data_IF_787987500945
#
_entry.id   IF_787987500945
#
_cell.length_a   1.000
_cell.length_b   1.000
_cell.length_c   1.000
_cell.angle_alpha   90.00
_cell.angle_beta   90.00
_cell.angle_gamma   90.00
#
_symmetry.space_group_name_H-M   'P 1'
#
loop_
_entity.id
_entity.type
_entity.pdbx_description
1 polymer ?
#
# COMPACT_ATOMS: atom_id res chain seq x y z
N UNK A 1 -25.11 -48.06 -7.85
CA UNK A 1 -23.89 -47.81 -7.82
C UNK A 1 -23.82 -45.92 -7.87
N UNK A 2 -23.66 -45.61 -6.84
CA UNK A 2 -23.87 -44.25 -5.56
C UNK A 2 -22.39 -43.32 -6.84
N UNK A 3 -22.33 -42.33 -7.15
CA UNK A 3 -21.09 -41.92 -7.30
C UNK A 3 -21.85 -40.39 -6.44
N UNK A 4 -21.06 -40.46 -4.96
CA UNK A 4 -20.94 -39.41 -4.65
C UNK A 4 -19.66 -38.82 -4.90
N UNK A 5 -20.62 -37.60 -5.38
CA UNK A 5 -20.30 -36.12 -5.80
C UNK A 5 -19.44 -35.62 -4.28
N UNK A 6 -17.98 -35.87 -4.87
CA UNK A 6 -17.18 -35.18 -4.13
C UNK A 6 -17.16 -33.41 -3.88
N UNK A 7 -17.75 -33.36 -3.03
CA UNK A 7 -17.70 -31.52 -2.99
C UNK A 7 -17.05 -30.67 -2.79
N UNK A 8 -15.79 -30.92 -3.77
CA UNK A 8 -14.90 -30.27 -4.02
C UNK A 8 -14.84 -29.18 -2.68
N UNK A 9 -15.13 -29.05 -2.01
CA UNK A 9 -14.45 -27.82 -0.99
C UNK A 9 -13.37 -26.90 -1.67
N UNK A 10 -13.45 -26.30 -2.25
CA UNK A 10 -12.26 -25.45 -3.17
C UNK A 10 -12.28 -24.32 -2.13
N UNK A 11 -10.99 -24.01 -1.53
CA UNK A 11 -11.00 -22.73 -1.03
C UNK A 11 -10.47 -21.37 -2.30
N UNK A 12 -11.71 -20.25 -1.97
CA UNK A 12 -11.42 -19.42 -2.65
C UNK A 12 -10.80 -17.98 -1.81
N UNK A 13 -9.22 -17.59 -2.28
CA UNK A 13 -9.13 -16.18 -2.15
C UNK A 13 -9.08 -15.10 -2.32
N UNK A 14 -9.94 -13.74 -2.11
CA UNK A 14 -9.28 -12.61 -2.66
C UNK A 14 -8.37 -11.87 -2.33
N UNK A 15 -7.50 -11.37 -2.97
CA UNK A 15 -6.47 -10.77 -2.43
C UNK A 15 -6.64 -9.04 -2.95
N UNK A 16 -7.01 -8.24 -2.18
CA UNK A 16 -6.68 -6.83 -2.59
C UNK A 16 -5.39 -6.29 -2.89
N UNK A 17 -4.87 -5.47 -3.79
CA UNK A 17 -3.78 -5.70 -4.60
C UNK A 17 -3.56 -3.67 -4.54
N UNK A 18 -2.35 -3.64 -4.50
CA UNK A 18 -1.40 -2.44 -4.03
C UNK A 18 -2.23 -0.81 -4.66
N UNK A 19 -2.35 -1.33 -6.01
CA UNK A 19 -3.72 -0.96 -7.00
C UNK A 19 -5.13 -0.13 -6.64
N UNK A 20 -5.28 -1.29 -5.65
CA UNK A 20 -6.41 -1.18 -5.14
C UNK A 20 -7.80 -2.21 -6.35
N UNK A 21 -7.26 -2.89 -6.94
CA UNK A 21 -8.07 -4.28 -7.74
C UNK A 21 -7.74 -5.53 -6.74
N UNK A 22 -8.65 -6.55 -7.36
CA UNK A 22 -8.75 -7.82 -6.81
C UNK A 22 -7.80 -8.92 -7.25
N UNK A 23 -7.40 -9.73 -7.07
CA UNK A 23 -7.03 -10.98 -7.05
C UNK A 23 -7.24 -12.23 -6.65
N UNK A 24 -7.90 -13.25 -7.40
CA UNK A 24 -8.94 -13.92 -7.16
C UNK A 24 -8.32 -15.29 -7.12
N UNK A 25 -7.53 -16.05 -6.31
CA UNK A 25 -7.27 -17.44 -6.60
C UNK A 25 -8.26 -18.54 -6.04
N UNK A 26 -8.20 -19.66 -6.53
CA UNK A 26 -9.04 -20.89 -5.79
C UNK A 26 -8.09 -21.65 -6.00
N UNK A 27 -8.40 -22.83 -5.11
CA UNK A 27 -7.40 -24.08 -4.86
C UNK A 27 -8.25 -24.89 -4.28
N UNK A 28 -8.40 -26.38 -4.73
CA UNK A 28 -8.72 -27.78 -4.66
C UNK A 28 -8.42 -27.88 -3.27
N UNK A 29 -7.20 -28.02 -2.56
CA UNK A 29 -6.91 -29.18 -1.88
C UNK A 29 -7.00 -27.49 0.05
N UNK A 30 -8.17 -28.05 0.70
CA UNK A 30 -8.36 -27.14 2.33
C UNK A 30 -6.84 -27.25 3.12
N UNK A 31 -6.15 -27.63 2.62
CA UNK A 31 -4.58 -27.40 3.22
C UNK A 31 -3.60 -26.45 2.76
N UNK A 32 -3.92 -25.77 1.33
CA UNK A 32 -3.34 -24.92 1.55
C UNK A 32 -2.77 -23.58 2.07
N UNK A 33 -1.64 -23.38 2.01
CA UNK A 33 -0.74 -22.42 2.83
C UNK A 33 -0.13 -21.04 2.43
N UNK A 34 -0.17 -20.00 3.25
CA UNK A 34 -0.33 -19.06 2.83
C UNK A 34 1.08 -18.44 1.77
N UNK A 35 1.88 -19.28 1.68
CA UNK A 35 2.79 -19.58 1.02
C UNK A 35 2.74 -19.34 -0.62
N UNK A 36 1.70 -20.23 -0.42
CA UNK A 36 1.12 -21.29 -2.16
C UNK A 36 0.35 -19.92 -2.16
N UNK A 37 -0.65 -19.04 -1.80
CA UNK A 37 -1.21 -17.95 -1.95
C UNK A 37 -0.52 -16.52 -2.71
N UNK A 38 0.47 -16.29 -1.58
CA UNK A 38 1.39 -15.66 -1.87
C UNK A 38 2.20 -15.40 -3.24
N UNK A 39 2.72 -16.40 -3.37
CA UNK A 39 3.42 -17.20 -4.48
C UNK A 39 2.37 -16.95 -6.18
N UNK A 40 1.92 -17.26 -5.69
CA UNK A 40 0.44 -16.65 -6.96
C UNK A 40 0.36 -15.54 -7.06
N UNK A 41 0.48 -14.75 -6.26
CA UNK A 41 -0.02 -13.14 -6.36
C UNK A 41 1.31 -12.66 -6.83
N UNK A 42 2.76 -13.09 -6.33
CA UNK A 42 3.39 -12.30 -6.81
C UNK A 42 3.95 -12.93 -7.77
N UNK A 43 3.84 -14.36 -8.45
CA UNK A 43 3.82 -14.41 -9.94
C UNK A 43 3.16 -13.47 -11.11
N UNK A 44 1.53 -13.22 -10.25
CA UNK A 44 1.14 -12.48 -11.54
C UNK A 44 1.01 -10.98 -11.06
N UNK A 45 1.76 -10.35 -9.92
CA UNK A 45 2.68 -8.68 -10.23
C UNK A 45 3.96 -8.89 -10.69
N UNK A 46 4.74 -9.72 -11.20
CA UNK A 46 6.13 -10.17 -11.63
C UNK A 46 7.13 -9.56 -10.57
N UNK A 47 6.63 -9.99 -9.53
CA UNK A 47 8.20 -9.80 -7.77
C UNK A 47 8.97 -10.88 -7.91
N UNK A 48 10.18 -10.33 -8.03
CA UNK A 48 11.23 -10.98 -7.60
C UNK A 48 11.54 -11.27 -6.16
N UNK A 49 11.74 -9.78 -5.43
CA UNK A 49 12.19 -9.72 -4.22
C UNK A 49 10.77 -9.78 -3.21
N UNK A 50 10.23 -10.66 -2.96
CA UNK A 50 9.31 -11.33 -2.25
C UNK A 50 9.70 -11.32 -0.57
N UNK A 51 10.85 -11.66 -0.07
CA UNK A 51 11.02 -10.83 1.11
C UNK A 51 10.67 -9.09 1.57
N UNK A 52 10.39 -8.42 0.50
CA UNK A 52 9.90 -6.97 1.02
C UNK A 52 8.00 -7.11 0.89
N UNK A 53 7.82 -8.25 0.71
CA UNK A 53 6.03 -7.60 0.44
C UNK A 53 5.47 -9.18 1.74
N UNK A 54 4.15 -8.81 1.54
CA UNK A 54 2.93 -10.08 2.45
C UNK A 54 1.75 -9.52 2.13
N UNK A 55 1.01 -10.59 3.12
CA UNK A 55 -0.25 -10.51 3.19
C UNK A 55 -0.81 -10.66 4.39
N UNK A 56 -1.47 -9.18 4.56
CA UNK A 56 -2.26 -9.20 5.86
C UNK A 56 -3.87 -9.61 5.53
N UNK A 57 -4.25 -9.38 6.51
CA UNK A 57 -5.75 -9.77 7.01
C UNK A 57 -6.42 -9.04 7.93
N UNK A 58 -7.80 -8.37 8.11
CA UNK A 58 -8.20 -8.00 9.74
C UNK A 58 -8.53 -8.75 10.13
N UNK A 59 -8.18 -9.22 11.74
CA UNK A 59 -9.12 -10.22 12.59
C UNK A 59 -10.68 -9.62 12.66
N UNK A 60 -11.47 -10.82 12.64
CA UNK A 60 -13.01 -10.82 12.85
C UNK A 60 -12.99 -10.07 14.72
N UNK A 61 -12.17 -10.34 15.36
CA UNK A 61 -12.44 -10.52 16.98
C UNK A 61 -12.60 -9.35 17.40
N UNK A 62 -11.36 -8.51 17.08
CA UNK A 62 -10.53 -7.39 17.62
C UNK A 62 -10.64 -6.34 16.84
N UNK A 63 -10.55 -6.45 15.23
CA UNK A 63 -10.48 -5.78 14.08
C UNK A 63 -8.67 -5.52 13.36
N UNK A 64 -7.78 -6.32 14.06
CA UNK A 64 -6.71 -6.03 14.20
C UNK A 64 -5.98 -6.38 12.85
N UNK A 65 -5.26 -5.90 12.37
CA UNK A 65 -4.30 -5.74 11.21
C UNK A 65 -3.64 -7.37 11.58
N UNK A 66 -3.25 -8.01 11.00
CA UNK A 66 -2.68 -9.48 11.09
C UNK A 66 -2.00 -9.59 9.71
N UNK A 67 -0.14 -10.28 9.52
CA UNK A 67 -0.01 -10.57 8.54
C UNK A 67 -0.44 -12.26 8.25
N UNK A 68 -0.38 -12.55 7.26
CA UNK A 68 -0.57 -14.34 7.06
C UNK A 68 0.78 -15.01 7.03
N UNK A 69 1.23 -15.61 7.79
CA UNK A 69 2.04 -16.73 8.24
C UNK A 69 2.49 -17.63 6.86
N UNK A 70 3.22 -17.53 6.01
CA UNK A 70 3.51 -18.37 4.98
C UNK A 70 3.44 -19.23 4.92
N UNK A 71 4.35 -19.95 6.07
CA UNK A 71 4.82 -21.08 6.65
C UNK A 71 2.89 -22.66 7.37
N UNK A 72 2.10 -21.86 7.72
CA UNK A 72 0.57 -22.31 8.06
C UNK A 72 -0.16 -22.19 7.07
N UNK A 73 -1.36 -23.30 7.57
CA UNK A 73 -2.41 -23.11 6.59
C UNK A 73 -3.31 -22.13 6.48
N UNK A 74 -3.97 -21.47 5.61
CA UNK A 74 -4.81 -20.16 5.39
C UNK A 74 -5.97 -20.25 6.38
N UNK A 75 -6.42 -21.47 6.39
CA UNK A 75 -7.73 -22.15 7.48
C UNK A 75 -7.45 -21.71 8.75
N UNK A 76 -6.43 -22.23 8.98
CA UNK A 76 -6.06 -22.61 10.45
C UNK A 76 -5.83 -20.84 11.23
N UNK A 77 -5.59 -19.80 10.02
CA UNK A 77 -5.08 -18.42 10.94
C UNK A 77 -6.75 -17.62 10.74
N UNK A 78 -7.27 -18.22 9.77
CA UNK A 78 -8.90 -16.90 9.46
C UNK A 78 -9.85 -18.19 9.33
N UNK A 79 -11.03 -17.55 9.28
CA UNK A 79 -12.20 -18.17 9.14
C UNK A 79 -12.72 -17.63 7.46
N UNK A 80 -13.78 -18.01 6.88
CA UNK A 80 -14.37 -17.38 5.82
C UNK A 80 -15.18 -16.02 6.24
N UNK A 81 -14.56 -15.58 5.55
CA UNK A 81 -14.05 -14.94 4.08
C UNK A 81 -12.89 -14.75 3.74
N UNK A 82 -12.49 -15.46 2.97
CA UNK A 82 -10.48 -15.15 3.01
C UNK A 82 -10.04 -13.97 2.23
N UNK A 83 -10.37 -13.24 2.18
CA UNK A 83 -9.96 -11.72 2.07
C UNK A 83 -8.65 -11.60 2.75
N UNK A 84 -7.86 -11.08 1.81
CA UNK A 84 -6.38 -10.52 2.14
C UNK A 84 -5.80 -9.05 1.69
N UNK A 85 -4.92 -8.72 1.51
CA UNK A 85 -4.48 -7.11 1.31
C UNK A 85 -3.23 -7.52 1.07
N UNK A 86 -2.44 -7.68 -0.07
CA UNK A 86 -0.99 -7.08 -0.48
C UNK A 86 -0.70 -6.12 -0.43
N UNK A 87 0.37 -6.10 0.60
CA UNK A 87 1.59 -4.72 1.55
C UNK A 87 2.63 -5.22 1.53
N UNK A 88 2.83 -4.13 1.69
CA UNK A 88 4.99 -4.14 1.86
C UNK A 88 4.91 -4.31 3.36
N UNK A 89 6.00 -4.92 3.25
CA UNK A 89 6.51 -5.20 5.30
C UNK A 89 6.96 -4.56 5.52
N UNK A 90 8.03 -4.83 4.66
CA UNK A 90 9.75 -4.13 5.00
C UNK A 90 10.07 -3.39 4.02
N UNK A 91 10.52 -2.11 4.51
CA UNK A 91 10.97 -0.87 3.12
C UNK A 91 12.64 -0.56 3.84
N UNK A 92 12.96 -0.92 2.78
CA UNK A 92 14.32 -0.84 2.35
C UNK A 92 15.06 0.46 2.41
N UNK A 93 16.36 0.63 2.76
CA UNK A 93 16.93 1.99 2.92
C UNK A 93 17.39 2.60 2.00
N UNK A 94 17.48 2.27 1.17
CA UNK A 94 17.59 2.88 -0.41
C UNK A 94 16.64 2.03 -1.49
N UNK A 95 15.57 3.30 -1.90
CA UNK A 95 14.45 2.45 -2.59
C UNK A 95 15.31 1.93 -4.15
N UNK A 96 16.69 2.61 -4.53
CA UNK A 96 16.93 2.86 -5.70
C UNK A 96 17.52 1.18 -6.19
N UNK A 97 17.95 0.75 -5.19
CA UNK A 97 18.52 -0.78 -5.35
C UNK A 97 17.33 -1.59 -5.78
N UNK A 98 15.93 -1.71 -5.10
CA UNK A 98 14.79 -2.20 -5.83
C UNK A 98 14.62 -2.52 -7.61
N UNK A 99 14.32 -3.50 -7.70
CA UNK A 99 14.04 -3.53 -9.11
C UNK A 99 13.01 -2.97 -9.57
N UNK A 100 12.63 -2.48 -10.90
CA UNK A 100 11.61 -1.58 -11.06
C UNK A 100 9.96 -2.29 -11.31
N UNK A 101 9.54 -3.12 -10.30
CA UNK A 101 8.28 -3.76 -10.50
C UNK A 101 8.13 -3.27 -9.02
N UNK A 102 9.29 -3.80 -8.18
CA UNK A 102 8.93 -3.61 -6.40
C UNK A 102 8.94 -1.98 -6.06
N UNK A 103 9.86 -1.25 -7.43
CA UNK A 103 9.73 0.55 -6.97
C UNK A 103 8.11 1.00 -7.56
N UNK A 104 7.29 0.34 -8.52
CA UNK A 104 6.13 1.08 -8.48
C UNK A 104 5.09 0.14 -7.69
N UNK A 105 5.21 -0.54 -7.11
CA UNK A 105 4.62 -1.39 -5.65
C UNK A 105 5.05 -0.62 -4.47
N UNK A 106 5.61 -0.27 -4.20
CA UNK A 106 6.53 0.87 -3.30
C UNK A 106 5.91 2.13 -3.12
N UNK A 107 5.66 2.94 -4.85
CA UNK A 107 4.88 4.10 -4.85
C UNK A 107 3.57 3.91 -4.50
N UNK A 108 2.86 2.70 -4.95
CA UNK A 108 1.59 2.71 -4.59
C UNK A 108 1.11 2.59 -3.15
N UNK A 109 1.94 1.84 -2.55
CA UNK A 109 2.25 1.72 -0.73
C UNK A 109 1.65 2.83 -0.05
N UNK A 110 3.30 3.51 -0.49
CA UNK A 110 3.61 4.78 0.29
C UNK A 110 2.18 5.72 -0.18
N UNK A 111 1.72 6.09 -1.30
CA UNK A 111 0.51 6.60 -1.64
C UNK A 111 -0.97 6.30 -0.90
N UNK A 112 -1.19 4.83 -0.94
CA UNK A 112 -2.57 4.47 0.19
C UNK A 112 -1.81 5.09 1.78
N UNK A 113 -0.48 4.63 2.09
CA UNK A 113 -0.45 5.54 3.28
C UNK A 113 -0.53 6.85 3.88
N UNK A 114 -0.09 7.47 2.43
CA UNK A 114 -0.45 9.18 2.58
C UNK A 114 -1.74 8.96 2.84
N UNK A 115 -2.44 8.95 1.70
CA UNK A 115 -4.13 9.25 1.25
C UNK A 115 -4.79 8.55 2.43
N UNK A 116 -4.44 7.36 3.33
CA UNK A 116 -5.07 7.30 4.80
C UNK A 116 -4.57 7.45 6.17
N UNK A 117 -3.33 8.40 6.31
CA UNK A 117 -3.14 8.97 7.35
C UNK A 117 -1.87 7.95 7.85
N UNK A 118 -1.21 6.77 7.56
CA UNK A 118 -0.56 5.77 8.01
C UNK A 118 0.47 6.54 8.64
N UNK A 119 1.14 7.74 8.28
CA UNK A 119 2.46 7.99 8.50
C UNK A 119 2.35 8.59 9.71
N UNK A 120 3.20 8.34 11.04
CA UNK A 120 3.15 8.58 12.52
C UNK A 120 3.12 10.06 12.50
N UNK A 121 3.28 10.89 12.25
CA UNK A 121 3.46 12.57 11.92
C UNK A 121 2.02 13.42 10.42
N UNK A 122 1.77 13.82 11.01
CA UNK A 122 0.69 14.60 9.62
C UNK A 122 1.73 15.43 8.56
N UNK A 123 1.84 14.50 7.36
CA UNK A 123 2.30 15.48 6.16
C UNK A 123 1.53 16.98 5.81
N UNK A 124 2.53 18.28 5.79
CA UNK A 124 1.85 19.33 5.16
C UNK A 124 1.21 19.08 3.88
N UNK A 125 0.25 20.28 3.46
CA UNK A 125 -0.24 20.31 2.18
C UNK A 125 0.56 20.26 0.97
N UNK A 126 1.69 20.83 1.48
CA UNK A 126 2.85 21.38 0.16
C UNK A 126 3.37 20.45 0.01
N UNK A 127 3.73 19.32 1.02
CA UNK A 127 4.50 17.68 1.08
C UNK A 127 3.64 16.61 0.20
N UNK A 128 1.90 16.67 0.58
CA UNK A 128 1.25 16.31 0.04
C UNK A 128 1.04 16.57 -1.25
N UNK A 129 0.98 17.68 -2.03
CA UNK A 129 0.71 17.89 -3.50
C UNK A 129 2.11 17.83 -3.99
N UNK A 130 3.59 17.83 -3.81
CA UNK A 130 4.43 17.81 -4.48
C UNK A 130 4.73 15.88 -4.69
N UNK A 131 3.99 15.25 -3.93
CA UNK A 131 4.24 13.47 -3.75
C UNK A 131 3.15 13.33 -5.08
N UNK A 132 2.28 14.05 -5.24
CA UNK A 132 1.05 13.90 -6.07
C UNK A 132 1.27 14.21 -7.31
N UNK A 133 1.71 15.74 -7.35
CA UNK A 133 2.58 15.73 -8.66
C UNK A 133 3.42 14.93 -9.03
N UNK A 134 4.41 13.94 -8.70
CA UNK A 134 4.70 13.04 -8.94
C UNK A 134 4.07 11.69 -9.16
N UNK A 135 3.44 11.52 -8.39
CA UNK A 135 2.33 10.03 -8.12
C UNK A 135 1.62 10.38 -9.96
N UNK A 136 0.70 11.86 -10.55
CA UNK A 136 -0.10 11.98 -11.55
C UNK A 136 0.76 11.59 -12.71
N UNK A 137 2.49 12.27 -12.59
CA UNK A 137 3.46 11.89 -13.82
C UNK A 137 3.50 10.29 -13.84
N UNK A 138 3.70 9.37 -12.95
CA UNK A 138 4.05 8.44 -12.64
C UNK A 138 2.92 7.49 -13.51
N UNK A 139 1.70 7.84 -13.10
CA UNK A 139 0.23 6.77 -13.03
C UNK A 139 -0.33 7.71 -15.14
N UNK A 140 -0.24 9.12 -14.71
CA UNK A 140 -0.74 9.60 -15.89
C UNK A 140 0.27 10.24 -17.01
N UNK A 141 1.25 10.04 -16.78
CA UNK A 141 2.32 10.82 -17.51
C UNK A 141 2.38 12.02 -18.40
N UNK A 142 3.17 12.50 -19.12
CA UNK A 142 3.08 13.87 -19.38
C UNK A 142 2.01 14.73 -19.31
N UNK A 143 1.82 16.04 -18.98
CA UNK A 143 0.93 17.13 -19.11
C UNK A 143 0.44 17.18 -20.72
N UNK A 144 -0.85 16.91 -21.09
CA UNK A 144 -1.30 16.89 -22.35
C UNK A 144 -2.57 18.23 -22.48
N UNK A 145 -2.41 19.72 -23.12
CA UNK A 145 -3.37 20.52 -22.51
C UNK A 145 -4.77 20.22 -23.29
N UNK A 146 -4.87 19.57 -24.22
CA UNK A 146 -5.37 18.82 -25.20
C UNK A 146 -6.75 17.93 -24.56
N UNK A 147 -6.41 16.69 -23.50
CA UNK A 147 -6.66 15.69 -22.79
C UNK A 147 -7.10 15.97 -21.33
N UNK A 148 -5.93 16.94 -20.73
CA UNK A 148 -5.91 17.21 -19.42
C UNK A 148 -6.53 18.59 -18.85
N UNK A 149 -8.37 18.51 -19.12
CA UNK A 149 -8.75 18.98 -18.56
C UNK A 149 -8.96 19.62 -17.06
N UNK A 150 -9.48 20.62 -16.29
CA UNK A 150 -10.16 20.67 -15.31
C UNK A 150 -10.95 19.08 -14.20
N UNK A 151 -10.59 18.96 -13.45
CA UNK A 151 -10.91 17.27 -13.19
C UNK A 151 -10.07 15.83 -13.35
N UNK A 152 -9.37 16.50 -13.90
CA UNK A 152 -8.53 14.90 -15.01
C UNK A 152 -7.86 14.22 -13.80
N UNK A 153 -7.13 15.19 -12.34
CA UNK A 153 -6.22 14.50 -11.42
C UNK A 153 -6.95 13.14 -10.65
N UNK A 154 -8.12 13.86 -10.61
CA UNK A 154 -9.42 13.35 -9.48
C UNK A 154 -9.76 12.31 -10.84
N UNK A 155 -10.40 12.39 -11.75
CA UNK A 155 -10.88 11.51 -12.49
C UNK A 155 -9.85 10.30 -12.64
N UNK A 156 -8.29 10.27 -13.14
CA UNK A 156 -7.33 9.63 -13.37
C UNK A 156 -6.79 8.68 -12.65
N UNK A 157 -6.47 9.78 -10.83
CA UNK A 157 -5.77 9.22 -10.16
C UNK A 157 -6.95 8.45 -9.25
N UNK A 158 -8.29 8.72 -9.00
CA UNK A 158 -9.64 8.48 -8.28
C UNK A 158 -9.10 7.93 -7.02
N UNK A 159 -8.85 6.95 -5.94
CA UNK A 159 -9.43 7.23 -4.81
C UNK A 159 -7.65 7.03 -4.16
N UNK A 160 -6.90 7.61 -5.04
CA UNK A 160 -5.07 7.68 -4.75
C UNK A 160 -5.13 9.56 -4.36
N UNK A 161 -5.99 10.12 -5.43
CA UNK A 161 -6.28 11.37 -4.92
C UNK A 161 -7.13 11.82 -3.97
N UNK A 162 -6.61 12.15 -2.63
CA UNK A 162 -7.48 12.85 -1.32
C UNK A 162 -7.40 13.95 -1.00
N UNK A 163 -7.80 15.47 -1.01
CA UNK A 163 -7.65 16.83 -0.26
C UNK A 163 -6.46 16.34 0.58
N UNK A 164 -5.78 16.88 1.68
CA UNK A 164 -5.22 16.43 2.99
C UNK A 164 -6.45 17.18 3.59
N UNK A 165 -6.93 16.91 5.01
CA UNK A 165 -7.25 16.91 5.92
C UNK A 165 -6.82 16.08 7.51
N UNK A 166 -7.90 15.99 8.09
CA UNK A 166 -7.72 15.77 9.85
C UNK A 166 -7.39 14.46 9.77
N UNK A 167 -7.72 13.40 8.40
CA UNK A 167 -7.28 12.05 8.51
C UNK A 167 -5.48 11.88 8.73
N UNK A 168 -4.88 12.97 7.30
CA UNK A 168 -3.99 12.64 6.94
C UNK A 168 -2.89 14.09 6.93
N UNK A 169 -3.29 14.51 7.59
CA UNK A 169 -2.52 16.41 7.56
C UNK A 169 -3.33 16.65 9.07
N UNK A 170 -2.72 17.65 9.42
CA UNK A 170 -3.30 18.31 10.83
C UNK A 170 -4.13 19.99 10.09
N UNK A 171 -3.62 20.24 8.89
CA UNK A 171 -3.98 20.94 8.45
C UNK A 171 -5.38 20.61 7.06
N UNK A 172 -6.22 21.47 6.42
CA UNK A 172 -7.47 20.81 5.76
C UNK A 172 -7.20 21.75 4.82
N UNK A 173 -7.60 21.75 3.48
CA UNK A 173 -7.56 21.68 2.03
C UNK A 173 -8.65 21.81 1.08
N UNK A 174 -9.49 22.70 0.28
CA UNK A 174 -10.67 22.64 -0.30
C UNK A 174 -10.18 21.86 -1.75
N UNK A 175 -10.52 20.63 -1.88
CA UNK A 175 -10.52 19.78 -3.63
C UNK A 175 -10.11 20.67 -4.30
N UNK A 176 -10.94 21.98 -4.94
CA UNK A 176 -10.49 22.57 -5.82
C UNK A 176 -9.22 23.16 -6.08
N UNK A 177 -8.97 24.03 -4.58
CA UNK A 177 -7.60 24.53 -4.43
C UNK A 177 -6.47 23.83 -4.25
N UNK A 178 -6.79 22.20 -3.88
CA UNK A 178 -5.84 21.08 -3.68
C UNK A 178 -5.45 20.77 -5.29
N UNK A 179 -6.82 20.23 -5.86
CA UNK A 179 -6.27 20.46 -7.08
C UNK A 179 -5.43 21.42 -8.15
N UNK A 180 -5.54 22.46 -7.67
CA UNK A 180 -4.80 23.54 -8.47
C UNK A 180 -2.86 23.62 -7.70
N UNK A 181 -3.04 22.89 -6.95
CA UNK A 181 -1.40 23.01 -6.74
C UNK A 181 -1.29 21.42 -7.24
N UNK A 182 -1.69 20.50 -7.14
CA UNK A 182 -1.21 19.18 -7.86
C UNK A 182 -0.96 19.31 -9.24
N UNK A 183 -2.25 19.81 -9.98
CA UNK A 183 -1.91 20.34 -11.42
C UNK A 183 -0.26 21.27 -11.75
N UNK A 184 -0.20 22.35 -11.07
CA UNK A 184 0.91 22.91 -11.24
C UNK A 184 2.59 22.01 -11.04
N UNK A 185 2.69 21.70 -9.82
CA UNK A 185 3.17 20.66 -9.47
C UNK A 185 3.27 19.43 -10.66
N UNK A 186 2.58 18.55 -11.17
CA UNK A 186 2.28 17.83 -12.38
C UNK A 186 2.78 18.59 -13.90
N UNK A 187 2.50 19.64 -14.36
CA UNK A 187 2.53 20.65 -15.15
C UNK A 187 4.24 20.89 -15.30
N UNK A 188 4.63 20.84 -13.91
CA UNK A 188 6.36 21.36 -13.89
C UNK A 188 7.12 20.46 -14.02
N UNK A 189 6.60 18.85 -14.07
CA UNK A 189 7.44 17.23 -14.34
C UNK A 189 7.78 17.01 -15.91
N UNK A 190 6.63 18.12 -16.84
CA UNK A 190 7.21 17.48 -18.00
C UNK A 190 8.53 17.68 -18.62
N UNK A 191 8.48 16.18 -19.39
CA UNK A 191 9.05 15.31 -19.80
C UNK A 191 10.40 14.55 -19.11
N UNK A 192 9.98 13.92 -18.11
CA UNK A 192 10.28 13.32 -16.83
C UNK A 192 9.62 12.36 -17.33
N UNK A 193 10.84 11.46 -17.76
CA UNK A 193 10.57 10.15 -17.59
C UNK A 193 10.05 9.05 -16.06
N UNK A 194 8.67 8.01 -16.27
CA UNK A 194 8.15 6.81 -15.27
C UNK A 194 9.36 7.07 -14.33
N UNK A 195 10.79 6.57 -14.85
CA UNK A 195 11.30 5.85 -13.77
C UNK A 195 11.94 7.07 -13.15
N UNK A 196 12.31 7.89 -13.59
CA UNK A 196 13.01 9.28 -12.75
C UNK A 196 11.67 9.73 -11.73
N UNK A 197 10.57 9.84 -12.16
CA UNK A 197 9.12 10.35 -11.46
C UNK A 197 9.03 9.38 -10.38
N UNK A 198 9.51 7.73 -10.41
CA UNK A 198 8.72 6.97 -9.33
C UNK A 198 10.58 6.77 -8.59
N UNK A 199 11.52 7.85 -8.95
CA UNK A 199 12.86 7.58 -8.21
C UNK A 199 12.70 9.06 -6.83
N UNK A 200 12.23 10.49 -7.72
CA UNK A 200 12.04 11.52 -6.89
C UNK A 200 10.85 11.25 -5.93
N UNK A 201 9.88 10.25 -6.39
CA UNK A 201 8.60 9.95 -5.46
C UNK A 201 9.09 9.34 -4.34
N UNK A 202 9.64 8.24 -4.04
CA UNK A 202 10.62 7.64 -3.47
C UNK A 202 11.35 8.26 -2.23
N UNK A 203 12.38 9.08 -3.20
CA UNK A 203 13.46 9.71 -2.41
C UNK A 203 12.66 11.11 -0.99
N UNK A 204 11.66 11.72 -1.72
CA UNK A 204 10.80 12.32 -0.93
C UNK A 204 10.16 11.51 -0.09
N UNK A 205 9.41 10.49 -0.18
CA UNK A 205 8.93 9.78 0.89
C UNK A 205 9.92 9.12 2.25
N UNK A 206 11.17 9.00 1.70
CA UNK A 206 12.24 8.12 2.53
C UNK A 206 12.56 9.58 3.87
N UNK A 207 12.45 10.86 3.33
CA UNK A 207 12.61 12.19 4.04
C UNK A 207 11.34 12.01 5.23
N UNK A 208 10.11 11.34 5.43
CA UNK A 208 9.11 11.24 6.26
C UNK A 208 9.42 10.58 7.21
N UNK A 209 9.18 11.33 8.46
CA UNK A 209 9.34 10.79 9.88
C UNK A 209 8.99 9.43 9.62
N UNK A 210 9.24 8.18 10.00
CA UNK A 210 9.07 6.94 10.41
C UNK A 210 8.78 6.08 9.33
N UNK A 211 8.81 6.94 7.81
CA UNK A 211 9.42 6.02 6.73
C UNK A 211 9.89 4.88 6.97
N UNK A 212 8.69 3.57 6.50
CA UNK A 212 9.08 2.33 6.63
C UNK A 212 9.26 1.75 7.87
N UNK A 213 8.56 2.33 8.75
CA UNK A 213 8.23 1.87 10.48
C UNK A 213 6.70 1.40 10.31
N UNK A 214 6.58 -0.19 10.97
CA UNK A 214 5.56 -0.88 11.21
C UNK A 214 5.57 -0.70 12.45
N UNK A 215 4.15 0.50 12.52
CA UNK A 215 3.95 0.18 14.22
C UNK A 215 2.99 -1.07 14.99
N UNK A 216 3.18 -1.48 15.69
CA UNK A 216 2.55 -2.44 16.46
C UNK A 216 1.23 -2.04 17.14
N UNK A 217 0.32 -2.71 17.73
CA UNK A 217 -0.54 -2.45 17.99
C UNK A 217 -0.50 -1.56 19.15
N UNK A 218 -1.43 -0.64 19.99
CA UNK A 218 -1.16 0.05 20.74
C UNK A 218 -0.42 -0.92 22.04
N UNK A 219 0.52 -0.55 22.96
CA UNK A 219 0.84 -1.30 24.05
C UNK A 219 1.27 -0.61 25.93
N UNK A 220 0.94 -0.87 26.80
CA UNK A 220 1.32 -0.43 27.87
C UNK A 220 2.53 -1.26 28.75
N UNK A 221 3.32 -0.19 29.15
CA UNK A 221 4.16 -0.58 30.01
C UNK A 221 3.81 -1.24 31.40
N UNK A 222 4.88 -1.34 32.35
CA UNK A 222 4.59 -1.80 33.19
C UNK A 222 3.45 -0.62 34.33
N UNK A 223 3.68 0.54 33.97
CA UNK A 223 3.12 1.97 35.03
C UNK A 223 1.06 1.79 34.14
N UNK A 224 1.06 1.56 32.89
CA UNK A 224 -0.09 1.50 32.56
C UNK A 224 0.10 2.79 31.24
N UNK A 225 1.02 3.14 31.29
CA UNK A 225 0.79 4.24 29.89
C UNK A 225 1.31 3.82 28.52
N UNK A 226 0.75 4.36 27.93
CA UNK A 226 0.71 3.72 26.61
C UNK A 226 1.70 4.15 25.40
N UNK A 227 2.33 2.97 25.12
CA UNK A 227 3.49 2.65 24.08
C UNK A 227 3.24 2.49 22.85
N UNK A 228 3.92 3.29 22.45
CA UNK A 228 3.82 2.83 20.59
C UNK A 228 5.48 2.35 20.13
N UNK A 229 5.07 0.99 19.37
CA UNK A 229 6.24 0.25 19.00
C UNK A 229 6.03 0.12 17.66
N UNK A 230 7.54 0.95 17.40
CA UNK A 230 7.95 1.33 15.61
C UNK A 230 8.93 -0.04 15.23
N UNK A 231 7.87 -1.05 14.37
CA UNK A 231 9.53 -1.68 13.81
C UNK A 231 9.68 -1.17 12.43
N UNK A 232 11.44 -0.85 12.33
CA UNK A 232 11.66 -0.47 11.47
C UNK A 232 13.15 -1.36 10.53
N UNK A 233 14.23 -1.17 9.42
CA UNK A 233 15.13 -2.32 8.85
C UNK A 233 16.13 -2.01 10.05
N UNK A 234 16.04 -0.94 10.19
CA UNK A 234 17.75 -0.68 11.56
C UNK A 234 16.73 -1.18 13.07
N UNK A 235 15.78 -1.42 13.23
CA UNK A 235 15.77 -1.92 14.84
C UNK A 235 13.92 -1.61 15.47
N UNK A 236 13.74 -1.51 16.30
CA UNK A 236 12.67 -0.98 17.38
C UNK A 236 12.15 0.59 17.64
N UNK A 237 11.49 1.09 17.54
CA UNK A 237 11.43 2.73 18.19
C UNK A 237 10.65 2.29 19.13
N UNK A 238 10.79 2.87 20.54
CA UNK A 238 9.79 2.80 21.45
C UNK A 238 9.30 4.12 22.07
N UNK A 239 8.53 4.64 21.71
CA UNK A 239 8.05 6.07 22.24
C UNK A 239 6.62 6.17 23.16
#
# INVERSE_FOLDING_TARGET
PNKERKVSCKLLCEVVLLDNTTFTATFEKKSTKGGELFDRVCSFLGVTKKEIFGLQYTSWEDGALNWLDMSKEIRSQRSKPYHFQFAVKFYPRNPRELDPVSRELMCLQVKDSLVRGKFLKPVSIKRHAILDGYFAQIIIGDFNPKSHKRGYIENKLGRFFVPPNGINSDEGIGELDYEAMVFKCHRSHLGLSRTEAITQFLELATEFPFYGVNLQPPSKDRDGNSVCIGIYENGVLVF
#
